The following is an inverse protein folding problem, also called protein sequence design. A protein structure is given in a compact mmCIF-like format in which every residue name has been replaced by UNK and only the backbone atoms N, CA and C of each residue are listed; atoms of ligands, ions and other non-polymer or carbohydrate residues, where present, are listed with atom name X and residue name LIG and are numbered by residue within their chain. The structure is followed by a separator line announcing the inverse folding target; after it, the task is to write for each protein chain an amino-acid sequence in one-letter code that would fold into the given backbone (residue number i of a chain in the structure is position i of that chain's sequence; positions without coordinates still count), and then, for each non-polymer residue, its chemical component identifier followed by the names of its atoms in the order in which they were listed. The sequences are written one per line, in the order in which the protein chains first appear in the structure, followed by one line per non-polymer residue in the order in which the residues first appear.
data_IF_705532955467
#
_entry.id   IF_705532955467
#
_cell.length_a   1.000
_cell.length_b   1.000
_cell.length_c   1.000
_cell.angle_alpha   90.00
_cell.angle_beta   90.00
_cell.angle_gamma   90.00
#
_symmetry.space_group_name_H-M   'P 1'
#
loop_
_entity.id
_entity.type
_entity.pdbx_description
1 polymer ?
2 non-polymer ?
3 non-polymer ?
4 non-polymer ?
5 non-polymer ?
6 water ?
#
# COMPACT_ATOMS: atom_id res chain seq x y z
N UNK A 1 5.55 9.36 -15.90
CA UNK A 1 6.10 8.51 -14.84
C UNK A 1 4.88 7.82 -14.23
N UNK A 2 4.66 7.93 -12.92
CA UNK A 2 3.78 6.94 -12.25
C UNK A 2 2.40 7.52 -11.92
N UNK A 3 2.24 8.88 -11.99
CA UNK A 3 0.96 9.45 -11.62
C UNK A 3 0.08 9.47 -12.83
N UNK A 4 -1.19 8.98 -12.84
CA UNK A 4 -2.08 9.07 -13.98
C UNK A 4 -2.57 10.53 -14.31
N UNK A 5 -2.88 10.67 -15.60
CA UNK A 5 -3.31 11.99 -16.16
C UNK A 5 -4.53 12.42 -15.53
N UNK A 6 -4.61 13.72 -15.20
CA UNK A 6 -5.75 14.25 -14.46
C UNK A 6 -5.96 15.73 -14.96
N UNK A 7 -7.19 16.18 -15.10
CA UNK A 7 -7.45 17.60 -15.42
C UNK A 7 -6.98 18.43 -14.26
N UNK A 8 -6.80 19.72 -14.52
CA UNK A 8 -6.46 20.65 -13.47
C UNK A 8 -7.40 20.48 -12.28
N UNK A 9 -6.91 20.65 -11.08
CA UNK A 9 -7.75 20.37 -9.89
C UNK A 9 -8.78 21.44 -9.79
N UNK A 10 -9.92 21.04 -9.35
CA UNK A 10 -11.04 21.94 -9.33
C UNK A 10 -11.10 22.55 -7.88
N UNK A 11 -11.03 23.90 -7.81
CA UNK A 11 -11.03 24.54 -6.46
C UNK A 11 -12.32 24.32 -5.67
N UNK A 12 -13.49 24.20 -6.34
CA UNK A 12 -14.68 23.94 -5.58
C UNK A 12 -14.68 22.55 -4.91
N UNK A 13 -14.06 21.58 -5.55
CA UNK A 13 -13.91 20.26 -4.85
C UNK A 13 -13.01 20.37 -3.71
N UNK A 14 -11.90 21.10 -3.89
CA UNK A 14 -11.04 21.29 -2.75
C UNK A 14 -11.83 21.90 -1.59
N UNK A 15 -12.65 22.93 -1.87
CA UNK A 15 -13.38 23.58 -0.82
C UNK A 15 -14.39 22.58 -0.16
N UNK A 16 -15.04 21.72 -0.99
CA UNK A 16 -15.89 20.71 -0.43
C UNK A 16 -15.18 19.73 0.50
N UNK A 17 -13.98 19.33 0.13
CA UNK A 17 -13.23 18.44 1.01
C UNK A 17 -12.81 19.09 2.28
N UNK A 18 -12.43 20.37 2.18
CA UNK A 18 -12.19 21.08 3.39
C UNK A 18 -13.35 21.17 4.33
N UNK A 19 -14.55 21.45 3.82
CA UNK A 19 -15.75 21.56 4.66
C UNK A 19 -16.01 20.20 5.34
N UNK A 20 -15.81 19.14 4.53
CA UNK A 20 -15.88 17.79 5.09
C UNK A 20 -14.94 17.55 6.22
N UNK A 21 -13.66 17.82 6.06
CA UNK A 21 -12.69 17.58 7.12
C UNK A 21 -12.97 18.46 8.34
N UNK A 22 -13.40 19.70 8.09
CA UNK A 22 -13.75 20.62 9.22
C UNK A 22 -14.85 20.09 10.08
N UNK A 23 -15.78 19.33 9.55
CA UNK A 23 -16.82 18.72 10.33
C UNK A 23 -16.39 17.48 11.05
N UNK A 24 -15.18 16.98 10.83
CA UNK A 24 -14.73 15.73 11.50
C UNK A 24 -13.75 16.02 12.61
N UNK A 25 -13.94 15.36 13.74
CA UNK A 25 -12.96 15.38 14.79
C UNK A 25 -12.15 14.09 14.95
N UNK A 26 -12.64 13.00 14.27
CA UNK A 26 -12.05 11.68 14.47
C UNK A 26 -12.07 10.92 13.09
N UNK A 27 -11.17 11.41 12.25
CA UNK A 27 -11.16 10.95 10.81
C UNK A 27 -10.54 9.55 10.68
N UNK A 28 -11.29 8.65 10.02
CA UNK A 28 -10.74 7.34 9.65
C UNK A 28 -10.32 7.40 8.17
N UNK A 29 -9.01 7.12 7.97
CA UNK A 29 -8.45 7.23 6.63
C UNK A 29 -8.04 5.88 6.10
N UNK A 30 -8.46 5.63 4.83
CA UNK A 30 -7.97 4.45 4.11
C UNK A 30 -7.14 4.90 2.94
N UNK A 31 -5.93 4.32 2.77
CA UNK A 31 -5.09 4.67 1.62
C UNK A 31 -4.81 3.46 0.80
N UNK A 32 -4.60 3.67 -0.48
CA UNK A 32 -4.06 2.72 -1.39
C UNK A 32 -2.86 3.25 -2.22
N UNK A 33 -2.53 2.55 -3.32
CA UNK A 33 -1.34 2.75 -4.02
C UNK A 33 -1.19 4.06 -4.71
N UNK A 34 -2.29 4.70 -4.83
CA UNK A 34 -2.31 6.01 -5.36
C UNK A 34 -1.65 7.08 -4.55
N UNK A 35 -1.52 6.84 -3.23
CA UNK A 35 -0.85 7.77 -2.33
C UNK A 35 0.63 7.74 -2.51
N UNK A 36 1.21 6.76 -3.20
CA UNK A 36 2.63 6.55 -3.36
C UNK A 36 3.14 6.74 -4.80
N UNK A 37 2.26 7.00 -5.75
CA UNK A 37 2.68 7.27 -7.13
C UNK A 37 3.63 8.54 -7.16
N UNK A 38 3.29 9.53 -6.34
CA UNK A 38 4.17 10.73 -6.22
C UNK A 38 5.51 10.48 -5.59
N UNK A 39 5.70 9.35 -5.01
CA UNK A 39 7.01 8.84 -4.57
C UNK A 39 7.71 8.04 -5.56
N UNK A 40 7.11 7.77 -6.73
CA UNK A 40 7.78 6.99 -7.71
C UNK A 40 7.46 5.53 -7.72
N UNK A 41 6.40 5.10 -6.99
CA UNK A 41 5.99 3.72 -6.99
C UNK A 41 4.71 3.58 -7.81
N UNK A 42 4.73 2.71 -8.81
CA UNK A 42 3.55 2.63 -9.63
C UNK A 42 2.38 2.11 -8.87
N UNK A 43 1.19 2.41 -9.33
CA UNK A 43 -0.04 1.72 -8.77
C UNK A 43 -0.39 0.56 -9.76
N UNK A 44 -1.56 -0.10 -9.48
CA UNK A 44 -1.95 -1.26 -10.18
C UNK A 44 -2.88 -0.95 -11.31
N UNK A 45 -3.78 0.00 -11.15
CA UNK A 45 -4.99 0.07 -11.99
C UNK A 45 -5.21 1.41 -12.60
N UNK A 46 -4.32 2.38 -12.46
CA UNK A 46 -4.45 3.66 -13.15
C UNK A 46 -4.45 3.48 -14.65
N UNK A 47 -5.40 4.15 -15.32
CA UNK A 47 -5.45 4.05 -16.79
C UNK A 47 -4.18 4.57 -17.35
N UNK A 48 -3.52 3.80 -18.15
CA UNK A 48 -2.33 4.34 -18.77
C UNK A 48 -1.06 4.02 -18.15
N UNK A 49 -0.99 4.03 -16.83
CA UNK A 49 0.26 3.99 -16.12
C UNK A 49 0.33 2.81 -15.14
N UNK A 50 -0.82 2.32 -14.66
CA UNK A 50 -0.84 1.28 -13.63
C UNK A 50 -0.24 0.01 -14.10
N UNK A 51 0.33 -0.83 -13.26
CA UNK A 51 0.95 -2.07 -13.65
C UNK A 51 -0.01 -2.93 -14.53
N UNK A 52 -1.27 -3.05 -14.12
CA UNK A 52 -2.11 -3.98 -14.88
C UNK A 52 -2.69 -3.33 -16.09
N UNK A 53 -2.69 -2.02 -16.20
CA UNK A 53 -3.14 -1.32 -17.39
C UNK A 53 -2.10 -1.39 -18.46
N UNK A 54 -0.85 -1.21 -18.07
CA UNK A 54 0.23 -0.99 -19.02
C UNK A 54 1.11 -2.15 -19.28
N UNK A 55 1.09 -3.18 -18.47
CA UNK A 55 1.97 -4.28 -18.53
C UNK A 55 1.21 -5.64 -18.44
N UNK A 56 1.88 -6.80 -18.69
CA UNK A 56 1.15 -8.10 -18.52
C UNK A 56 1.70 -8.83 -17.23
N UNK A 57 2.22 -8.01 -16.34
CA UNK A 57 2.60 -8.55 -15.03
C UNK A 57 1.36 -9.14 -14.40
N UNK A 58 1.62 -10.23 -13.69
CA UNK A 58 0.59 -11.00 -13.08
C UNK A 58 1.00 -11.16 -11.56
N UNK A 59 0.04 -11.11 -10.65
CA UNK A 59 0.43 -11.33 -9.22
C UNK A 59 0.68 -12.81 -8.98
N UNK A 60 1.63 -13.09 -8.07
CA UNK A 60 1.84 -14.42 -7.61
C UNK A 60 0.69 -14.80 -6.75
N UNK A 61 0.31 -16.07 -6.91
CA UNK A 61 -0.82 -16.54 -6.17
C UNK A 61 -0.23 -17.14 -4.89
N UNK A 62 -0.89 -16.88 -3.75
CA UNK A 62 -0.52 -17.49 -2.41
C UNK A 62 -0.34 -18.91 -2.54
N UNK A 63 -1.39 -19.57 -3.16
CA UNK A 63 -1.31 -21.01 -3.22
C UNK A 63 -0.04 -21.54 -3.90
N UNK A 64 0.33 -20.91 -5.01
CA UNK A 64 1.48 -21.29 -5.75
C UNK A 64 2.72 -21.03 -4.95
N UNK A 65 2.85 -19.85 -4.29
CA UNK A 65 4.05 -19.69 -3.46
C UNK A 65 4.21 -20.82 -2.42
N UNK A 66 3.13 -21.10 -1.76
CA UNK A 66 3.15 -22.15 -0.74
C UNK A 66 3.42 -23.51 -1.29
N UNK A 67 2.99 -23.81 -2.50
CA UNK A 67 3.06 -25.24 -2.96
C UNK A 67 4.25 -25.50 -3.86
N UNK A 68 4.97 -24.48 -4.35
CA UNK A 68 5.99 -24.70 -5.38
C UNK A 68 7.29 -24.04 -5.05
N UNK A 69 8.29 -24.88 -4.82
CA UNK A 69 9.68 -24.37 -4.64
C UNK A 69 10.15 -23.51 -5.78
N UNK A 70 9.82 -23.92 -6.97
CA UNK A 70 10.22 -23.12 -8.11
C UNK A 70 9.58 -21.70 -8.17
N UNK A 71 8.35 -21.62 -7.70
CA UNK A 71 7.62 -20.33 -7.68
C UNK A 71 8.27 -19.46 -6.63
N UNK A 72 8.61 -20.11 -5.51
CA UNK A 72 9.28 -19.31 -4.41
C UNK A 72 10.60 -18.79 -4.91
N UNK A 73 11.36 -19.58 -5.67
CA UNK A 73 12.64 -19.14 -6.20
C UNK A 73 12.49 -17.99 -7.17
N UNK A 74 11.46 -18.07 -8.03
CA UNK A 74 11.11 -17.01 -8.99
C UNK A 74 10.81 -15.67 -8.24
N UNK A 75 9.94 -15.82 -7.26
CA UNK A 75 9.36 -14.72 -6.50
C UNK A 75 10.59 -14.00 -5.87
N UNK A 76 11.42 -14.81 -5.18
CA UNK A 76 12.48 -14.16 -4.37
C UNK A 76 13.59 -13.58 -5.20
N UNK A 77 13.91 -14.22 -6.32
CA UNK A 77 14.96 -13.69 -7.17
C UNK A 77 14.57 -12.26 -7.69
N UNK A 78 13.27 -12.15 -8.11
CA UNK A 78 12.77 -10.86 -8.53
C UNK A 78 12.72 -9.85 -7.35
N UNK A 79 12.28 -10.28 -6.22
CA UNK A 79 12.22 -9.41 -5.08
C UNK A 79 13.63 -8.91 -4.67
N UNK A 80 14.59 -9.85 -4.69
CA UNK A 80 16.04 -9.51 -4.50
C UNK A 80 16.56 -8.44 -5.33
N UNK A 81 16.30 -8.62 -6.62
CA UNK A 81 16.77 -7.57 -7.52
C UNK A 81 16.12 -6.23 -7.30
N UNK A 82 14.80 -6.22 -7.05
CA UNK A 82 14.10 -4.98 -6.80
C UNK A 82 14.27 -4.27 -5.46
N UNK A 83 14.83 -4.99 -4.48
CA UNK A 83 14.81 -4.52 -3.14
C UNK A 83 15.65 -3.21 -2.90
N UNK A 84 16.87 -3.09 -3.42
CA UNK A 84 17.59 -1.83 -3.16
C UNK A 84 16.81 -0.60 -3.64
N UNK A 85 16.19 -0.62 -4.77
CA UNK A 85 15.43 0.53 -5.21
C UNK A 85 14.08 0.69 -4.44
N UNK A 86 13.44 -0.42 -4.26
CA UNK A 86 12.14 -0.37 -3.62
C UNK A 86 12.22 0.15 -2.19
N UNK A 87 13.21 -0.35 -1.49
CA UNK A 87 13.44 0.04 -0.09
C UNK A 87 13.95 1.48 0.11
N UNK A 88 14.30 2.14 -0.97
CA UNK A 88 14.87 3.49 -1.01
C UNK A 88 13.84 4.58 -1.26
N UNK A 89 12.60 4.22 -1.58
CA UNK A 89 11.59 5.20 -1.83
C UNK A 89 11.32 5.93 -0.54
N UNK A 90 10.89 7.18 -0.68
CA UNK A 90 10.63 8.08 0.46
C UNK A 90 9.17 8.58 0.49
N UNK A 91 8.64 8.91 1.65
CA UNK A 91 7.26 9.41 1.77
C UNK A 91 7.15 10.76 1.02
N UNK A 92 6.02 11.07 0.50
CA UNK A 92 5.77 12.32 -0.18
C UNK A 92 4.87 13.17 0.70
N UNK A 93 4.52 14.34 0.17
CA UNK A 93 3.77 15.30 0.97
C UNK A 93 2.43 14.79 1.43
N UNK A 94 1.82 13.85 0.70
CA UNK A 94 0.55 13.32 1.19
C UNK A 94 0.74 12.49 2.49
N UNK A 95 1.76 11.58 2.47
CA UNK A 95 2.09 10.78 3.68
C UNK A 95 2.38 11.78 4.84
N UNK A 96 3.21 12.79 4.53
CA UNK A 96 3.58 13.78 5.63
C UNK A 96 2.43 14.52 6.22
N UNK A 97 1.54 15.00 5.38
CA UNK A 97 0.38 15.74 5.83
C UNK A 97 -0.53 14.87 6.63
N UNK A 98 -0.80 13.59 6.22
CA UNK A 98 -1.56 12.73 7.07
C UNK A 98 -0.93 12.47 8.44
N UNK A 99 0.40 12.45 8.54
CA UNK A 99 1.06 12.35 9.81
C UNK A 99 0.83 13.65 10.64
N UNK A 100 0.84 14.79 9.98
CA UNK A 100 0.53 16.06 10.72
C UNK A 100 -0.84 15.96 11.29
N UNK A 101 -1.83 15.42 10.57
CA UNK A 101 -3.16 15.37 11.10
C UNK A 101 -3.28 14.50 12.28
N UNK A 102 -2.50 13.37 12.30
CA UNK A 102 -2.38 12.56 13.45
C UNK A 102 -1.82 13.36 14.66
N UNK A 103 -0.69 14.00 14.46
CA UNK A 103 -0.11 14.81 15.51
C UNK A 103 -1.12 15.80 16.08
N UNK A 104 -1.98 16.34 15.25
CA UNK A 104 -2.98 17.33 15.68
C UNK A 104 -4.18 16.75 16.39
N UNK A 105 -4.29 15.42 16.45
CA UNK A 105 -5.33 14.64 17.12
C UNK A 105 -6.62 14.58 16.32
N UNK A 106 -6.55 14.83 15.01
CA UNK A 106 -7.69 14.85 14.15
C UNK A 106 -7.91 13.55 13.30
N UNK A 107 -6.79 12.87 13.13
CA UNK A 107 -6.82 11.55 12.49
C UNK A 107 -6.90 10.53 13.55
N UNK A 108 -8.02 9.82 13.51
CA UNK A 108 -8.29 8.81 14.46
C UNK A 108 -7.52 7.53 14.21
N UNK A 109 -7.58 7.06 12.96
CA UNK A 109 -6.82 5.87 12.65
C UNK A 109 -6.64 5.85 11.12
N UNK A 110 -5.55 5.25 10.64
CA UNK A 110 -5.29 5.15 9.20
C UNK A 110 -5.04 3.71 8.88
N UNK A 111 -5.74 3.13 7.90
CA UNK A 111 -5.46 1.80 7.32
C UNK A 111 -4.92 1.98 5.94
N UNK A 112 -3.88 1.23 5.61
CA UNK A 112 -3.30 1.27 4.26
C UNK A 112 -3.35 -0.12 3.74
N UNK A 113 -3.57 -0.17 2.36
CA UNK A 113 -3.41 -1.35 1.53
C UNK A 113 -1.98 -1.53 1.03
N UNK A 114 -1.17 -0.51 1.27
CA UNK A 114 0.17 -0.51 0.68
C UNK A 114 1.16 -1.30 1.47
N UNK A 115 2.14 -1.86 0.78
CA UNK A 115 3.20 -2.64 1.38
C UNK A 115 4.55 -1.97 1.38
N UNK A 116 4.62 -0.69 1.03
CA UNK A 116 5.80 0.08 0.75
C UNK A 116 6.50 0.72 1.97
N UNK A 117 5.89 0.60 3.17
CA UNK A 117 6.39 1.19 4.40
C UNK A 117 6.43 2.67 4.46
N UNK A 118 5.91 3.39 3.46
CA UNK A 118 6.00 4.80 3.44
C UNK A 118 5.27 5.54 4.55
N UNK A 119 4.11 5.01 4.97
CA UNK A 119 3.45 5.67 6.12
C UNK A 119 4.29 5.46 7.40
N UNK A 120 4.97 4.35 7.50
CA UNK A 120 5.84 4.10 8.66
C UNK A 120 7.03 5.07 8.59
N UNK A 121 7.62 5.24 7.43
CA UNK A 121 8.73 6.20 7.30
C UNK A 121 8.35 7.63 7.60
N UNK A 122 7.13 8.05 7.29
CA UNK A 122 6.57 9.32 7.57
C UNK A 122 6.30 9.52 9.07
N UNK A 123 6.22 8.47 9.82
CA UNK A 123 5.91 8.57 11.25
C UNK A 123 4.52 8.35 11.70
N UNK A 124 3.71 7.66 10.86
CA UNK A 124 2.34 7.44 11.20
C UNK A 124 2.24 6.32 12.26
N UNK A 125 1.74 6.66 13.44
CA UNK A 125 1.61 5.68 14.56
C UNK A 125 0.32 4.97 14.62
N UNK A 126 -0.75 5.68 14.34
CA UNK A 126 -2.08 5.10 14.44
C UNK A 126 -2.42 4.46 13.07
N UNK A 127 -1.77 3.33 12.87
CA UNK A 127 -1.62 2.72 11.52
C UNK A 127 -1.92 1.26 11.57
N UNK A 128 -2.69 0.76 10.56
CA UNK A 128 -2.77 -0.60 10.27
C UNK A 128 -2.30 -0.87 8.84
N UNK A 129 -1.35 -1.74 8.64
CA UNK A 129 -0.99 -2.20 7.29
C UNK A 129 -1.81 -3.44 6.91
N UNK A 130 -2.94 -3.22 6.27
CA UNK A 130 -3.90 -4.24 5.99
C UNK A 130 -3.37 -5.46 5.25
N UNK A 131 -2.39 -5.17 4.34
CA UNK A 131 -1.81 -6.20 3.48
C UNK A 131 -0.36 -6.49 3.87
N UNK A 132 0.01 -6.04 5.06
CA UNK A 132 1.39 -6.25 5.48
C UNK A 132 2.38 -5.25 4.89
N UNK A 133 3.69 -5.68 4.79
CA UNK A 133 4.76 -4.88 4.41
C UNK A 133 5.90 -5.69 3.88
N UNK A 134 6.47 -5.26 2.76
CA UNK A 134 7.55 -6.02 2.19
C UNK A 134 8.85 -5.88 2.98
N UNK A 135 8.89 -5.01 3.94
CA UNK A 135 10.06 -4.79 4.76
C UNK A 135 10.16 -5.84 5.88
N UNK A 136 9.16 -6.71 5.98
CA UNK A 136 9.11 -7.77 7.02
C UNK A 136 9.01 -9.10 6.27
N UNK A 137 9.60 -10.14 6.94
CA UNK A 137 9.65 -11.50 6.47
C UNK A 137 9.13 -12.38 7.57
N UNK A 138 8.28 -13.35 7.26
CA UNK A 138 7.74 -14.26 8.18
C UNK A 138 8.03 -15.73 7.82
N UNK A 139 8.29 -16.56 8.81
CA UNK A 139 8.42 -17.95 8.52
C UNK A 139 7.11 -18.71 8.55
N UNK A 140 6.85 -19.50 7.55
CA UNK A 140 5.61 -20.28 7.40
C UNK A 140 5.58 -21.46 8.39
N UNK A 141 6.72 -21.81 8.92
CA UNK A 141 6.86 -22.87 9.94
C UNK A 141 6.68 -22.42 11.32
N UNK A 142 7.30 -21.35 11.74
CA UNK A 142 7.31 -20.95 13.12
C UNK A 142 6.68 -19.59 13.39
N UNK A 143 6.32 -18.86 12.34
CA UNK A 143 5.79 -17.48 12.47
C UNK A 143 6.70 -16.44 13.06
N UNK A 144 8.00 -16.73 13.08
CA UNK A 144 8.93 -15.72 13.52
C UNK A 144 9.04 -14.59 12.39
N UNK A 145 9.05 -13.33 12.80
CA UNK A 145 9.14 -12.20 11.91
C UNK A 145 10.50 -11.57 12.01
N UNK A 146 11.13 -11.40 10.86
CA UNK A 146 12.41 -10.80 10.71
C UNK A 146 12.42 -9.63 9.69
N UNK A 147 13.51 -8.93 9.65
CA UNK A 147 13.67 -7.84 8.74
C UNK A 147 14.08 -8.28 7.36
N UNK A 148 13.42 -7.72 6.31
CA UNK A 148 13.80 -8.01 4.94
C UNK A 148 15.25 -7.49 4.60
N UNK A 149 15.65 -6.45 5.28
CA UNK A 149 17.05 -6.00 5.10
C UNK A 149 18.03 -7.05 5.48
N UNK A 150 17.77 -7.77 6.52
CA UNK A 150 18.70 -8.89 6.96
C UNK A 150 18.71 -10.05 5.96
N UNK A 151 17.56 -10.35 5.34
CA UNK A 151 17.47 -11.34 4.36
C UNK A 151 18.31 -10.93 3.16
N UNK A 152 18.41 -9.68 2.80
CA UNK A 152 19.20 -9.29 1.65
C UNK A 152 20.64 -9.80 1.78
N UNK A 153 21.21 -9.57 2.95
CA UNK A 153 22.59 -9.98 3.24
C UNK A 153 22.76 -11.48 3.06
N UNK A 154 21.77 -12.26 3.47
CA UNK A 154 21.78 -13.70 3.43
C UNK A 154 21.69 -14.18 1.97
N UNK A 155 20.89 -13.47 1.10
CA UNK A 155 20.78 -13.78 -0.27
C UNK A 155 22.13 -13.57 -0.96
N UNK A 156 22.84 -12.51 -0.60
CA UNK A 156 24.12 -12.24 -1.24
C UNK A 156 25.15 -13.33 -0.91
N UNK A 157 25.18 -13.79 0.32
CA UNK A 157 26.12 -14.91 0.70
C UNK A 157 25.74 -16.22 0.03
N UNK A 158 24.47 -16.51 -0.10
CA UNK A 158 24.04 -17.70 -0.78
C UNK A 158 24.20 -17.68 -2.25
N UNK A 159 24.14 -16.49 -2.89
CA UNK A 159 24.12 -16.37 -4.31
C UNK A 159 25.17 -15.35 -4.69
N UNK A 160 26.46 -15.73 -4.50
CA UNK A 160 27.54 -14.70 -4.65
C UNK A 160 27.83 -14.26 -6.05
N UNK A 161 27.36 -14.99 -7.05
CA UNK A 161 27.70 -14.59 -8.38
C UNK A 161 26.45 -13.93 -9.07
N UNK A 162 25.37 -13.85 -8.34
CA UNK A 162 24.21 -13.05 -8.79
C UNK A 162 24.33 -11.61 -9.00
N UNK A 163 24.10 -11.26 -10.30
CA UNK A 163 23.78 -9.93 -10.75
C UNK A 163 22.67 -10.03 -11.80
N UNK A 164 21.62 -9.21 -11.67
CA UNK A 164 20.83 -8.80 -12.85
C UNK A 164 20.51 -7.33 -12.59
N UNK A 165 20.20 -6.56 -13.64
CA UNK A 165 19.68 -5.18 -13.45
C UNK A 165 18.14 -5.18 -13.13
N UNK A 166 17.68 -4.16 -12.38
CA UNK A 166 16.25 -4.00 -11.94
C UNK A 166 15.35 -3.29 -13.00
N UNK A 167 14.37 -4.03 -13.59
CA UNK A 167 13.45 -3.57 -14.70
C UNK A 167 11.94 -3.81 -14.45
N UNK A 168 11.21 -2.70 -14.58
CA UNK A 168 9.76 -2.60 -14.32
C UNK A 168 9.43 -2.85 -12.85
N UNK A 169 9.86 -1.94 -11.94
CA UNK A 169 9.55 -2.05 -10.46
C UNK A 169 7.97 -1.93 -10.30
N UNK A 170 7.40 -2.80 -9.51
CA UNK A 170 5.96 -2.86 -9.23
C UNK A 170 5.70 -2.22 -7.82
N UNK A 171 4.36 -2.03 -7.42
CA UNK A 171 4.01 -1.50 -6.12
C UNK A 171 4.40 -2.34 -4.88
N UNK A 172 4.82 -3.61 -5.09
CA UNK A 172 5.38 -4.57 -4.06
C UNK A 172 6.90 -4.92 -4.25
N UNK A 173 7.57 -4.16 -5.11
CA UNK A 173 8.99 -4.21 -5.20
C UNK A 173 9.44 -5.28 -6.12
N UNK A 174 8.49 -5.92 -6.82
CA UNK A 174 8.82 -7.00 -7.72
C UNK A 174 9.47 -6.30 -8.98
N UNK A 175 10.46 -6.98 -9.61
CA UNK A 175 10.98 -6.54 -11.00
C UNK A 175 10.81 -7.75 -11.96
N UNK A 176 10.68 -7.55 -13.28
CA UNK A 176 10.60 -8.70 -14.17
C UNK A 176 11.98 -9.40 -14.32
N UNK A 177 11.97 -10.71 -14.13
CA UNK A 177 13.02 -11.61 -14.59
C UNK A 177 12.38 -12.83 -15.26
N UNK A 178 13.10 -13.36 -16.27
CA UNK A 178 12.65 -14.62 -16.92
C UNK A 178 12.90 -15.83 -16.06
N UNK A 179 12.12 -16.87 -16.37
CA UNK A 179 12.17 -18.13 -15.66
C UNK A 179 13.54 -18.74 -15.77
N UNK A 180 14.27 -18.49 -16.86
CA UNK A 180 15.65 -18.95 -16.95
C UNK A 180 16.62 -18.05 -16.16
N UNK A 181 16.40 -16.72 -16.19
CA UNK A 181 17.21 -15.76 -15.32
C UNK A 181 17.21 -16.20 -13.79
N UNK A 182 16.04 -16.63 -13.29
CA UNK A 182 15.79 -17.01 -11.87
C UNK A 182 15.97 -18.50 -11.56
N UNK A 183 16.39 -19.28 -12.53
CA UNK A 183 16.22 -20.74 -12.39
C UNK A 183 17.14 -21.37 -11.31
N UNK A 184 18.34 -20.81 -11.24
CA UNK A 184 19.42 -21.26 -10.31
C UNK A 184 19.35 -20.79 -8.74
N UNK A 185 18.80 -19.60 -8.61
CA UNK A 185 18.88 -18.76 -7.37
C UNK A 185 18.46 -19.61 -6.20
N UNK A 186 19.09 -19.41 -5.07
CA UNK A 186 18.85 -20.13 -3.85
C UNK A 186 18.29 -19.22 -2.72
N UNK A 187 17.34 -19.74 -2.04
CA UNK A 187 16.59 -19.04 -1.05
C UNK A 187 17.02 -19.49 0.38
N UNK A 188 17.47 -18.54 1.27
CA UNK A 188 17.74 -18.85 2.65
C UNK A 188 16.51 -19.38 3.39
N UNK A 189 16.71 -20.38 4.23
CA UNK A 189 15.66 -20.88 5.14
C UNK A 189 15.66 -20.09 6.44
N UNK A 190 14.60 -20.30 7.19
CA UNK A 190 14.45 -19.75 8.55
C UNK A 190 15.62 -20.12 9.45
N UNK A 191 16.29 -19.12 10.09
CA UNK A 191 17.40 -19.45 11.00
C UNK A 191 16.97 -20.11 12.28
N UNK A 192 15.70 -20.03 12.66
CA UNK A 192 15.26 -20.68 13.85
C UNK A 192 14.86 -22.11 13.64
N UNK A 193 14.12 -22.46 12.63
CA UNK A 193 13.49 -23.73 12.38
C UNK A 193 13.81 -24.42 11.12
N UNK A 194 14.43 -23.72 10.18
CA UNK A 194 14.59 -24.26 8.90
C UNK A 194 13.45 -24.26 7.94
N UNK A 195 12.35 -23.62 8.30
CA UNK A 195 11.20 -23.53 7.42
C UNK A 195 11.24 -22.47 6.36
N UNK A 196 10.14 -22.37 5.64
CA UNK A 196 10.05 -21.55 4.41
C UNK A 196 9.69 -20.11 4.76
N UNK A 197 10.52 -19.19 4.29
CA UNK A 197 10.29 -17.75 4.51
C UNK A 197 9.44 -17.15 3.42
N UNK A 198 8.60 -16.16 3.83
CA UNK A 198 7.65 -15.46 2.90
C UNK A 198 7.73 -14.02 3.26
N UNK A 199 7.58 -13.12 2.32
CA UNK A 199 7.43 -11.73 2.79
C UNK A 199 6.14 -11.62 3.59
N UNK A 200 6.08 -10.75 4.56
CA UNK A 200 4.94 -10.63 5.42
C UNK A 200 3.93 -9.64 4.78
N UNK A 201 3.41 -10.11 3.67
CA UNK A 201 2.38 -9.44 2.86
C UNK A 201 1.30 -10.46 2.57
N UNK A 202 0.07 -9.98 2.30
CA UNK A 202 -1.06 -10.82 1.95
C UNK A 202 -1.07 -10.90 0.40
N UNK A 203 -0.53 -12.01 -0.13
CA UNK A 203 -0.58 -12.25 -1.57
C UNK A 203 -2.02 -12.38 -2.07
N UNK A 204 -2.18 -12.18 -3.42
CA UNK A 204 -3.47 -12.62 -4.08
C UNK A 204 -3.83 -14.05 -3.63
N UNK A 205 -5.07 -14.20 -3.27
CA UNK A 205 -5.57 -15.46 -2.81
C UNK A 205 -5.42 -15.78 -1.36
N UNK A 206 -4.49 -15.08 -0.65
CA UNK A 206 -4.52 -15.15 0.77
C UNK A 206 -5.65 -14.18 1.21
N UNK A 207 -5.92 -14.31 2.50
CA UNK A 207 -6.86 -13.44 3.20
C UNK A 207 -6.17 -12.80 4.40
N UNK A 208 -6.68 -11.63 4.74
CA UNK A 208 -6.21 -10.94 5.89
C UNK A 208 -6.81 -11.67 7.12
N UNK A 209 -5.93 -11.80 8.12
CA UNK A 209 -6.26 -12.39 9.43
C UNK A 209 -7.49 -11.82 10.03
N UNK A 210 -8.42 -12.68 10.46
CA UNK A 210 -9.74 -12.19 10.91
C UNK A 210 -9.73 -11.37 12.16
N UNK A 211 -8.86 -11.71 13.06
CA UNK A 211 -8.70 -10.88 14.25
C UNK A 211 -8.17 -9.51 13.95
N UNK A 212 -7.27 -9.42 12.97
CA UNK A 212 -6.76 -8.15 12.57
C UNK A 212 -7.83 -7.35 11.93
N UNK A 213 -8.56 -7.92 10.99
CA UNK A 213 -9.65 -7.19 10.39
C UNK A 213 -10.67 -6.64 11.40
N UNK A 214 -11.02 -7.52 12.34
CA UNK A 214 -11.93 -7.14 13.43
C UNK A 214 -11.39 -5.94 14.25
N UNK A 215 -10.07 -5.98 14.53
CA UNK A 215 -9.50 -4.90 15.27
C UNK A 215 -9.54 -3.55 14.54
N UNK A 216 -9.36 -3.59 13.21
CA UNK A 216 -9.58 -2.36 12.43
C UNK A 216 -11.00 -1.89 12.42
N UNK A 217 -11.94 -2.77 12.24
CA UNK A 217 -13.30 -2.39 12.40
C UNK A 217 -13.57 -1.76 13.80
N UNK A 218 -12.95 -2.30 14.83
CA UNK A 218 -13.17 -1.68 16.11
C UNK A 218 -12.75 -0.23 16.11
N UNK A 219 -11.63 0.10 15.42
CA UNK A 219 -11.20 1.47 15.35
C UNK A 219 -12.14 2.34 14.64
N UNK A 220 -12.82 1.84 13.61
CA UNK A 220 -13.82 2.58 12.96
C UNK A 220 -15.03 3.03 13.75
N UNK A 221 -15.33 2.28 14.82
CA UNK A 221 -16.55 2.58 15.61
C UNK A 221 -16.49 3.84 16.32
N UNK A 222 -15.28 4.36 16.54
CA UNK A 222 -15.13 5.66 17.12
C UNK A 222 -14.94 6.82 16.19
N UNK A 223 -14.82 6.58 14.85
CA UNK A 223 -14.66 7.64 13.95
C UNK A 223 -15.91 8.37 13.65
N UNK A 224 -15.78 9.57 13.14
CA UNK A 224 -16.94 10.30 12.71
C UNK A 224 -17.04 10.63 11.30
N UNK A 225 -16.07 10.09 10.48
CA UNK A 225 -16.07 10.37 9.05
C UNK A 225 -14.96 9.43 8.45
N UNK A 226 -15.09 9.17 7.15
CA UNK A 226 -14.06 8.40 6.45
C UNK A 226 -13.54 9.14 5.23
N UNK A 227 -12.17 9.13 5.06
CA UNK A 227 -11.56 9.70 3.84
C UNK A 227 -10.83 8.54 3.19
N UNK A 228 -11.01 8.32 1.91
CA UNK A 228 -10.22 7.35 1.15
C UNK A 228 -9.31 8.12 0.16
N UNK A 229 -8.03 7.81 0.18
CA UNK A 229 -6.97 8.49 -0.58
C UNK A 229 -6.31 7.51 -1.48
N UNK A 230 -6.41 7.68 -2.83
CA UNK A 230 -5.56 6.85 -3.71
C UNK A 230 -5.79 5.38 -3.70
N UNK A 231 -7.07 4.99 -3.70
CA UNK A 231 -7.49 3.56 -3.95
C UNK A 231 -8.68 3.52 -4.91
N UNK A 232 -8.60 2.61 -5.87
CA UNK A 232 -9.73 2.33 -6.72
C UNK A 232 -10.82 1.55 -5.94
N UNK A 233 -10.47 0.94 -4.83
CA UNK A 233 -11.34 0.09 -4.05
C UNK A 233 -11.96 -1.02 -4.87
N UNK A 234 -11.29 -1.42 -5.92
CA UNK A 234 -11.79 -2.57 -6.73
C UNK A 234 -11.48 -3.83 -6.05
N UNK A 235 -10.57 -3.92 -5.15
CA UNK A 235 -10.24 -5.15 -4.39
C UNK A 235 -11.03 -5.13 -3.07
N UNK A 236 -11.87 -6.18 -2.92
CA UNK A 236 -12.84 -6.30 -1.79
C UNK A 236 -12.15 -6.05 -0.43
N UNK A 237 -10.94 -6.52 -0.27
CA UNK A 237 -10.25 -6.33 0.96
C UNK A 237 -10.24 -4.86 1.42
N UNK A 238 -10.09 -3.92 0.51
CA UNK A 238 -10.25 -2.57 0.83
C UNK A 238 -11.67 -2.00 0.85
N UNK A 239 -12.47 -2.40 -0.16
CA UNK A 239 -13.83 -1.85 -0.36
C UNK A 239 -14.70 -2.19 0.91
N UNK A 240 -14.47 -3.33 1.53
CA UNK A 240 -15.27 -3.65 2.72
C UNK A 240 -15.21 -2.59 3.78
N UNK A 241 -14.09 -1.83 3.92
CA UNK A 241 -14.14 -0.79 4.88
C UNK A 241 -14.99 0.40 4.49
N UNK A 242 -15.13 0.75 3.21
CA UNK A 242 -16.05 1.75 2.82
C UNK A 242 -17.50 1.19 3.08
N UNK A 243 -17.73 -0.05 2.76
CA UNK A 243 -19.05 -0.61 3.09
C UNK A 243 -19.33 -0.50 4.58
N UNK A 244 -18.35 -0.82 5.38
CA UNK A 244 -18.50 -0.66 6.87
C UNK A 244 -18.79 0.78 7.25
N UNK A 245 -18.17 1.78 6.64
CA UNK A 245 -18.47 3.17 6.98
C UNK A 245 -19.89 3.47 6.71
N UNK A 246 -20.42 2.94 5.61
CA UNK A 246 -21.80 3.24 5.24
C UNK A 246 -22.69 2.54 6.23
N UNK A 247 -22.42 1.35 6.64
CA UNK A 247 -23.23 0.72 7.72
C UNK A 247 -23.18 1.48 9.02
N UNK A 248 -22.05 2.14 9.32
CA UNK A 248 -21.95 2.99 10.52
C UNK A 248 -22.57 4.39 10.33
N UNK A 249 -23.13 4.66 9.17
CA UNK A 249 -23.62 5.96 8.76
C UNK A 249 -22.55 7.10 8.86
N UNK A 250 -21.27 6.79 8.58
CA UNK A 250 -20.27 7.81 8.54
C UNK A 250 -20.32 8.53 7.16
N UNK A 251 -20.15 9.83 7.11
CA UNK A 251 -19.93 10.50 5.82
C UNK A 251 -18.55 10.02 5.23
N UNK A 252 -18.58 9.90 3.91
CA UNK A 252 -17.40 9.39 3.18
C UNK A 252 -16.94 10.40 2.15
N UNK A 253 -15.63 10.66 2.11
CA UNK A 253 -15.00 11.51 1.12
C UNK A 253 -13.95 10.73 0.42
N UNK A 254 -13.67 11.06 -0.83
CA UNK A 254 -12.69 10.34 -1.64
C UNK A 254 -11.78 11.36 -2.29
N UNK A 255 -10.47 11.21 -2.21
CA UNK A 255 -9.47 11.99 -2.92
C UNK A 255 -8.74 11.02 -3.79
N UNK A 256 -9.07 10.97 -5.09
CA UNK A 256 -8.59 9.95 -5.98
C UNK A 256 -8.77 10.44 -7.42
N UNK A 257 -7.76 10.19 -8.20
CA UNK A 257 -7.81 10.70 -9.64
C UNK A 257 -8.85 9.87 -10.32
N UNK A 258 -8.79 8.57 -10.37
CA UNK A 258 -9.82 7.84 -11.15
C UNK A 258 -11.11 7.48 -10.42
N UNK A 259 -12.02 6.83 -11.09
CA UNK A 259 -13.19 6.29 -10.48
C UNK A 259 -12.82 5.26 -9.42
N UNK A 260 -13.66 5.21 -8.40
CA UNK A 260 -13.54 4.17 -7.37
C UNK A 260 -14.84 3.43 -7.27
N UNK A 261 -14.71 2.24 -6.67
CA UNK A 261 -15.91 1.45 -6.45
C UNK A 261 -16.84 2.06 -5.43
N UNK A 262 -16.36 2.99 -4.60
CA UNK A 262 -17.20 3.63 -3.60
C UNK A 262 -17.69 5.00 -3.97
N UNK A 263 -17.54 5.42 -5.25
CA UNK A 263 -18.01 6.72 -5.66
C UNK A 263 -19.50 7.06 -5.35
N UNK A 264 -20.28 6.02 -5.44
CA UNK A 264 -21.74 6.03 -5.17
C UNK A 264 -22.04 6.31 -3.73
N UNK A 265 -21.04 6.09 -2.88
CA UNK A 265 -21.21 6.18 -1.39
C UNK A 265 -20.71 7.50 -0.85
N UNK A 266 -20.02 8.28 -1.62
CA UNK A 266 -19.30 9.48 -1.15
C UNK A 266 -20.15 10.70 -1.18
N UNK A 267 -19.96 11.50 -0.18
CA UNK A 267 -20.53 12.81 -0.13
C UNK A 267 -19.72 13.83 -0.99
N UNK A 268 -18.41 13.64 -1.08
CA UNK A 268 -17.47 14.53 -1.67
C UNK A 268 -16.41 13.67 -2.39
N UNK A 269 -16.16 13.98 -3.65
CA UNK A 269 -15.08 13.35 -4.40
C UNK A 269 -14.19 14.38 -5.08
N UNK A 270 -12.90 14.40 -4.77
CA UNK A 270 -11.93 15.29 -5.34
C UNK A 270 -11.07 14.52 -6.29
N UNK A 271 -11.24 14.70 -7.58
CA UNK A 271 -10.43 14.00 -8.56
C UNK A 271 -9.20 14.80 -8.90
N UNK A 272 -8.11 14.59 -8.18
CA UNK A 272 -6.94 15.38 -8.25
C UNK A 272 -5.84 14.58 -7.61
N UNK A 273 -4.63 14.99 -7.93
CA UNK A 273 -3.39 14.53 -7.28
C UNK A 273 -3.38 14.76 -5.83
N UNK A 274 -3.24 13.67 -5.01
CA UNK A 274 -3.37 13.89 -3.60
C UNK A 274 -2.37 14.76 -2.96
N UNK A 275 -1.18 14.72 -3.49
CA UNK A 275 -0.15 15.60 -2.99
C UNK A 275 -0.42 17.07 -3.27
N UNK A 276 -1.23 17.43 -4.28
CA UNK A 276 -1.63 18.84 -4.64
C UNK A 276 -2.66 19.32 -3.63
N UNK A 277 -3.49 18.41 -3.10
CA UNK A 277 -4.63 18.80 -2.37
C UNK A 277 -4.46 18.74 -0.88
N UNK A 278 -3.91 17.66 -0.33
CA UNK A 278 -3.77 17.52 1.15
C UNK A 278 -3.05 18.64 1.87
N UNK A 279 -1.98 19.19 1.23
CA UNK A 279 -1.30 20.31 1.92
C UNK A 279 -2.20 21.47 2.14
N UNK A 280 -3.31 21.58 1.42
CA UNK A 280 -4.23 22.70 1.58
C UNK A 280 -5.28 22.50 2.49
N UNK A 281 -5.39 21.31 3.04
CA UNK A 281 -6.52 21.10 3.97
C UNK A 281 -6.02 21.51 5.37
N UNK A 282 -6.84 22.28 6.06
CA UNK A 282 -6.45 22.88 7.30
C UNK A 282 -7.23 22.29 8.40
N UNK A 283 -6.60 22.26 9.56
CA UNK A 283 -7.19 21.67 10.78
C UNK A 283 -7.62 22.79 11.70
N UNK A 284 -7.11 23.96 11.46
CA UNK A 284 -7.49 25.18 12.23
C UNK A 284 -7.86 26.19 11.20
N UNK A 285 -9.00 26.89 11.39
CA UNK A 285 -9.31 28.16 10.68
C UNK A 285 -8.03 28.92 10.38
N UNK A 286 -7.85 29.35 9.14
CA UNK A 286 -6.82 30.38 8.85
C UNK A 286 -7.18 31.08 7.52
X LIG B 1 -3.36 11.12 -6.34
X LIG B 1 -4.64 10.67 -6.31
X LIG B 1 -5.06 9.53 -6.86
X LIG B 1 -4.14 8.72 -7.46
X LIG B 1 -2.79 9.11 -7.58
X LIG B 1 -2.44 10.38 -6.93
X LIG B 1 -1.19 10.86 -6.93
X LIG B 1 -2.06 8.19 -8.21
X LIG B 1 -2.99 7.28 -8.48
X LIG B 1 -4.22 7.56 -8.07
X LIG B 1 -5.16 0.71 -7.52
X LIG B 1 -5.19 -0.09 -4.69
X LIG B 1 -5.39 6.74 -8.08
X LIG B 1 -4.02 0.74 -8.42
X LIG B 1 -6.57 0.42 -4.63
X LIG B 1 -3.47 -5.03 -5.33
X LIG B 1 -3.68 -6.33 -5.80
X LIG B 1 -5.70 5.93 -9.26
X LIG B 1 -6.60 6.82 -10.00
X LIG B 1 -6.29 -0.25 -7.76
X LIG B 1 -4.24 0.29 -3.63
X LIG B 1 -2.75 -4.94 -3.97
X LIG B 1 -2.97 -6.06 -3.06
X LIG B 1 -6.43 4.71 -8.77
X LIG B 1 -7.86 4.76 -8.72
X LIG B 1 -4.46 0.39 -6.03
X LIG B 1 -3.31 -3.68 -3.45
X LIG B 1 -3.07 -3.45 -2.01
X LIG B 1 -5.85 4.56 -7.34
X LIG B 1 -5.02 5.64 -7.12
X LIG B 1 -4.78 -3.80 -3.89
X LIG B 1 -4.72 -4.36 -5.22
X LIG B 1 -4.95 3.32 -7.12
X LIG B 1 -5.79 2.15 -7.29
X LIG B 1 -5.56 -2.51 -3.92
X LIG B 1 -5.06 -1.65 -4.89
X LIG C 1 10.89 -20.77 11.31
X LIG D 1 -0.07 -11.01 5.89
X LIG D 1 0.57 -11.90 6.82
X LIG D 1 0.49 -9.61 6.04
X LIG D 1 0.17 -9.05 7.34
X LIG E 1 5.88 -13.80 -9.78
X LIG E 1 7.08 -14.36 -9.23
X LIG E 1 5.87 -12.30 -9.51
X LIG E 1 6.13 -12.01 -8.12
X LIG F 1 -0.39 -7.12 11.81
X LIG F 1 -1.13 -8.29 11.50
X LIG F 1 -0.22 -7.04 13.30
X LIG F 1 -1.45 -6.51 13.82
X LIG G 1 -4.61 -3.00 14.26
X LIG G 1 -3.44 -2.23 13.70
X LIG G 1 -4.84 -2.83 15.81
X LIG G 1 -5.94 -1.94 16.26
X LIG H 1 -6.31 -9.70 0.51
X LIG H 1 -7.63 -10.29 0.47
X LIG H 1 -6.09 -8.77 -0.67
X LIG H 1 -6.63 -9.36 -1.89
X LIG H 1 -4.61 -8.52 -0.91
X LIG H 1 -4.10 -9.44 -1.84
#
# INVERSE_FOLDING_TARGET
HMVPACPPPNPHQVEQLQDFVSQSQRLFVMTGAGISTESGIPDYRSEGVGLYSRTERRPIQHSEFVQSQAARRRYWARNFVGWPSFSSHEPNSAHVNLCKWERAGRLHWLVTQNVDALHTKAGQCRLSELHGCTHRVICLGCQTVTKRSELQERFLNLNPSWNEQAHGLAPDGDVFLTDEQVSDFQVPACTKCGGILKPQVTFFGDTVNRGFVFSIYEQMKQADAMLIVGSSLQVYSGYRFALNAKELHLPIAILNIGPTRADHLAKVKVSARCGDVLPHILLQDQ
AR6 N1 C2 N3 C4 C5 C6 N6 N7 C8 N9 PA PB C1' O1A O1B C1D O1D C2' O2' O2A O2B C2D O2D C3' O3' O3A C3D O3D C4' O4' C4D O4D C5' O5' C5D O5D
ZN ZN
EDO C1 O1 C2 O2
EDO C1 O1 C2 O2
EDO C1 O1 C2 O2
EDO C1 O1 C2 O2
GOL C1 O1 C2 O2 C3 O3
#
